data_IF_221792762708
#
_entry.id   IF_221792762708
#
_cell.length_a   1.000
_cell.length_b   1.000
_cell.length_c   1.000
_cell.angle_alpha   90.00
_cell.angle_beta   90.00
_cell.angle_gamma   90.00
#
_symmetry.space_group_name_H-M   'P 1'
#
loop_
_entity.id
_entity.type
_entity.pdbx_description
1 polymer ?
#
# COMPACT_ATOMS: atom_id res chain seq x y z
N UNK A 1 17.80 3.10 -7.91
CA UNK A 1 16.95 2.14 -8.63
C UNK A 1 15.43 2.52 -8.31
N UNK A 2 14.98 3.21 -9.30
CA UNK A 2 13.22 3.39 -8.71
C UNK A 2 12.69 2.21 -9.63
N UNK A 3 11.77 1.64 -9.32
CA UNK A 3 10.56 0.59 -10.11
C UNK A 3 9.76 1.59 -10.81
N UNK A 4 9.99 2.72 -11.95
CA UNK A 4 9.08 2.69 -12.51
C UNK A 4 7.78 2.64 -13.74
N UNK A 5 7.81 1.48 -13.11
CA UNK A 5 6.49 0.84 -13.71
C UNK A 5 5.57 0.17 -12.60
N UNK A 6 5.25 0.44 -11.65
CA UNK A 6 4.48 0.17 -10.25
C UNK A 6 3.64 0.97 -9.47
N UNK A 7 2.75 1.27 -9.29
CA UNK A 7 1.75 2.43 -8.91
C UNK A 7 1.79 2.18 -7.48
N UNK A 8 0.66 0.72 -7.70
CA UNK A 8 1.04 0.36 -5.76
C UNK A 8 1.87 -0.76 -5.06
N UNK A 9 2.78 -0.24 -3.91
CA UNK A 9 3.72 -1.07 -3.74
C UNK A 9 3.24 -1.51 -2.13
N UNK A 10 2.90 -3.03 -2.30
CA UNK A 10 2.61 -3.79 -0.79
C UNK A 10 4.02 -4.56 -0.60
N UNK A 11 3.49 -5.22 0.54
CA UNK A 11 4.73 -6.21 0.93
C UNK A 11 3.84 -7.02 1.87
N UNK A 12 3.76 -8.12 1.90
CA UNK A 12 3.40 -9.46 2.46
C UNK A 12 4.40 -10.02 3.56
N UNK A 13 4.54 -9.46 5.05
CA UNK A 13 5.41 -10.05 6.08
C UNK A 13 5.14 -11.22 6.56
N UNK A 14 6.43 -12.43 6.05
CA UNK A 14 6.44 -13.67 6.99
C UNK A 14 6.47 -13.60 8.25
N UNK A 15 6.75 -12.94 9.17
CA UNK A 15 7.40 -12.80 10.58
C UNK A 15 6.95 -11.05 11.25
N UNK A 16 6.99 -11.63 12.51
CA UNK A 16 6.51 -10.14 13.29
C UNK A 16 7.47 -9.53 13.27
N UNK A 17 8.63 -9.61 13.12
CA UNK A 17 10.00 -8.46 12.95
C UNK A 17 10.31 -7.76 11.61
N UNK A 18 9.57 -9.11 10.15
CA UNK A 18 9.75 -8.32 9.10
C UNK A 18 8.09 -7.42 9.16
N UNK A 19 7.00 -7.51 9.92
CA UNK A 19 5.99 -6.86 9.64
C UNK A 19 6.81 -5.34 10.75
N UNK A 20 7.13 -5.58 11.73
CA UNK A 20 7.45 -4.43 12.59
C UNK A 20 8.81 -3.79 11.70
N UNK A 21 9.19 -4.25 10.59
CA UNK A 21 10.17 -3.25 10.27
C UNK A 21 9.74 -2.68 8.70
N UNK A 22 8.72 -3.66 8.47
CA UNK A 22 7.55 -3.00 7.30
C UNK A 22 6.98 -1.67 7.67
N UNK A 23 6.87 -1.98 8.67
CA UNK A 23 5.84 -0.59 9.54
C UNK A 23 6.61 0.67 10.09
N UNK A 24 7.69 0.51 10.33
CA UNK A 24 8.87 1.30 10.39
C UNK A 24 9.46 2.04 9.04
N UNK A 25 10.18 1.03 9.07
CA UNK A 25 11.56 1.68 7.75
C UNK A 25 10.98 1.69 6.35
N UNK A 26 9.80 0.44 5.96
CA UNK A 26 9.66 0.44 4.52
C UNK A 26 9.48 1.44 3.72
N UNK A 27 9.13 2.08 2.20
CA UNK A 27 8.46 3.33 1.59
C UNK A 27 7.70 2.31 1.24
N UNK A 28 6.48 1.79 1.42
CA UNK A 28 5.43 1.18 0.98
C UNK A 28 4.17 2.02 1.02
N UNK A 29 3.07 1.43 0.51
CA UNK A 29 1.71 1.87 0.65
C UNK A 29 0.82 0.91 1.24
N UNK A 30 0.97 -0.51 1.42
CA UNK A 30 0.43 -1.56 1.50
C UNK A 30 1.09 -2.90 2.49
N UNK A 31 0.36 -3.14 3.84
CA UNK A 31 1.02 -4.20 4.55
C UNK A 31 0.03 -5.21 3.82
N UNK A 32 0.14 -6.26 3.46
CA UNK A 32 -0.77 -7.26 3.23
C UNK A 32 -0.23 -8.40 4.36
N UNK A 33 -1.70 -8.58 5.72
CA UNK A 33 -1.22 -9.75 6.22
C UNK A 33 -1.91 -11.03 6.34
N UNK A 34 -0.97 -11.88 6.28
CA UNK A 34 -1.90 -13.60 6.21
C UNK A 34 -2.36 -13.51 7.65
N UNK A 35 -3.71 -13.27 7.81
CA UNK A 35 -4.40 -13.66 9.28
C UNK A 35 -4.93 -14.31 9.42
N UNK A 36 -5.47 -15.53 8.70
CA UNK A 36 -5.58 -16.78 9.06
C UNK A 36 -3.94 -17.63 9.57
N UNK A 37 -2.94 -17.17 9.57
CA UNK A 37 -1.95 -17.61 10.33
C UNK A 37 -1.53 -16.76 11.55
N UNK A 38 -1.00 -16.75 12.94
CA UNK A 38 -1.15 -16.26 13.73
C UNK A 38 0.16 -15.30 14.43
N UNK A 39 1.38 -15.42 13.34
CA UNK A 39 2.86 -14.70 13.05
C UNK A 39 2.72 -13.21 12.56
N UNK A 40 2.20 -12.76 11.87
CA UNK A 40 2.54 -11.27 11.04
C UNK A 40 1.67 -10.25 11.50
N UNK A 41 0.77 -10.39 12.26
CA UNK A 41 0.00 -8.76 12.78
C UNK A 41 0.97 -7.98 13.59
N UNK A 42 1.17 -6.57 13.19
CA UNK A 42 1.91 -5.90 14.27
C UNK A 42 1.47 -5.48 15.45
N UNK A 43 2.54 -5.20 16.48
CA UNK A 43 1.63 -4.39 18.06
C UNK A 43 1.50 -3.35 18.06
N UNK A 44 0.51 -2.84 18.70
CA UNK A 44 -0.02 -1.00 18.96
C UNK A 44 0.77 -0.08 17.98
N UNK A 45 2.23 -0.27 18.62
CA UNK A 45 3.61 0.72 18.59
C UNK A 45 3.55 0.82 17.09
N UNK A 46 4.01 -0.17 16.17
CA UNK A 46 4.47 -0.67 14.93
C UNK A 46 2.76 -0.35 14.02
N UNK A 47 1.65 -0.71 14.30
CA UNK A 47 0.63 -0.27 13.99
C UNK A 47 0.48 0.98 13.96
N UNK A 48 0.40 1.76 14.66
CA UNK A 48 0.15 3.40 14.73
C UNK A 48 1.21 4.13 14.17
N UNK A 49 2.30 3.59 14.24
CA UNK A 49 3.54 4.06 13.09
C UNK A 49 3.36 4.06 11.72
N UNK A 50 2.66 3.00 11.53
CA UNK A 50 2.39 2.63 10.14
C UNK A 50 1.27 3.65 9.74
N UNK A 51 0.11 3.53 10.44
CA UNK A 51 -0.89 4.27 10.19
C UNK A 51 -0.23 6.03 10.08
N UNK A 52 0.26 6.43 11.07
CA UNK A 52 0.67 8.18 10.75
C UNK A 52 1.55 8.18 9.60
N UNK A 53 2.38 6.80 8.92
CA UNK A 53 3.41 7.51 7.99
C UNK A 53 1.80 7.18 6.77
N UNK A 54 0.50 6.81 6.64
CA UNK A 54 -0.72 6.64 5.59
C UNK A 54 0.35 5.61 5.15
N UNK A 55 0.69 4.57 5.54
CA UNK A 55 0.58 2.64 5.13
C UNK A 55 -0.73 2.39 5.44
N UNK A 56 -1.64 1.82 4.49
CA UNK A 56 -2.85 0.86 4.83
C UNK A 56 -2.82 -0.61 4.86
N UNK A 57 -3.22 -1.01 5.58
CA UNK A 57 -3.54 -3.11 5.83
C UNK A 57 -4.89 -3.18 5.23
N UNK A 58 -4.34 -4.39 4.09
CA UNK A 58 -5.07 -5.24 3.24
C UNK A 58 -5.54 -5.95 4.53
N UNK A 59 -6.93 -6.23 4.26
CA UNK A 59 -7.77 -7.58 5.04
C UNK A 59 -8.17 -8.02 3.84
N UNK A 60 -7.46 -9.35 3.61
CA UNK A 60 -8.20 -10.40 2.23
C UNK A 60 -9.22 -11.28 3.02
N UNK A 61 -10.74 -11.03 2.83
CA UNK A 61 -11.26 -11.49 3.52
C UNK A 61 -11.80 -12.94 3.02
N UNK A 62 -11.30 -13.64 2.16
CA UNK A 62 -10.99 -14.57 1.43
C UNK A 62 -10.05 -15.47 2.09
N UNK A 63 -9.27 -15.33 2.88
CA UNK A 63 -8.87 -15.75 3.71
C UNK A 63 -9.73 -17.13 5.30
N UNK A 64 -10.58 -16.03 5.23
CA UNK A 64 -11.96 -16.88 6.34
C UNK A 64 -12.77 -18.26 5.94
N UNK A 65 -12.65 -18.39 4.48
CA UNK A 65 -13.47 -19.62 3.95
C UNK A 65 -12.77 -20.19 3.20
N UNK A 66 -11.56 -19.60 2.52
CA UNK A 66 -10.17 -20.99 2.04
C UNK A 66 -9.91 -22.31 2.86
N UNK A 67 -9.71 -21.77 4.32
CA UNK A 67 -9.40 -22.78 5.06
C UNK A 67 -10.31 -22.67 6.05
N UNK A 68 -11.63 -23.41 6.04
CA UNK A 68 -12.44 -23.13 7.78
C UNK A 68 -11.88 -23.41 9.01
N UNK A 69 -10.96 -24.43 8.86
CA UNK A 69 -10.12 -24.50 10.13
C UNK A 69 -9.35 -23.73 10.56
N UNK A 70 -9.15 -22.40 9.69
CA UNK A 70 -8.17 -21.28 10.41
C UNK A 70 -9.34 -20.26 10.53
N UNK A 71 -10.99 -19.99 10.17
CA UNK A 71 -12.08 -19.49 10.53
C UNK A 71 -11.58 -18.42 11.50
N UNK A 72 -11.71 -19.02 12.82
CA UNK A 72 -11.72 -18.63 13.85
C UNK A 72 -10.30 -17.89 14.18
N UNK A 73 -9.31 -18.11 13.84
CA UNK A 73 -8.03 -17.64 14.15
C UNK A 73 -8.05 -16.36 12.72
N UNK A 74 -8.95 -16.09 11.99
CA UNK A 74 -8.90 -15.29 10.94
C UNK A 74 -9.46 -14.13 11.63
N UNK A 75 -10.85 -14.67 12.11
CA UNK A 75 -11.72 -13.57 13.08
C UNK A 75 -11.06 -12.72 14.05
N UNK A 76 -10.61 -13.52 15.10
CA UNK A 76 -9.87 -12.84 15.91
C UNK A 76 -8.07 -11.91 15.45
N UNK A 77 -7.83 -12.25 14.64
CA UNK A 77 -6.58 -11.61 13.73
C UNK A 77 -6.97 -10.22 13.34
N UNK A 78 -8.27 -10.57 12.66
CA UNK A 78 -8.87 -9.25 12.31
C UNK A 78 -9.21 -7.85 13.17
N UNK A 79 -9.85 -8.96 14.05
CA UNK A 79 -10.50 -8.02 15.42
C UNK A 79 -9.13 -7.26 16.19
N UNK A 80 -8.15 -8.27 16.84
CA UNK A 80 -6.55 -7.65 16.59
C UNK A 80 -6.33 -6.54 16.32
N UNK A 81 -5.83 -6.98 14.68
CA UNK A 81 -6.12 -5.83 13.83
C UNK A 81 -6.83 -4.45 13.90
N UNK A 82 -7.54 -4.24 13.59
CA UNK A 82 -8.50 -3.08 13.49
C UNK A 82 -8.17 -2.56 15.23
N UNK A 83 -7.96 -3.22 16.28
CA UNK A 83 -7.80 -2.67 17.77
C UNK A 83 -6.75 -1.81 17.84
N UNK A 84 -5.47 -2.82 17.04
CA UNK A 84 -4.30 -2.05 16.78
C UNK A 84 -4.07 -0.75 16.31
N UNK A 85 -4.53 -0.68 14.84
CA UNK A 85 -4.95 0.10 14.36
C UNK A 85 -5.95 1.12 14.49
N UNK A 86 -6.99 0.85 15.33
CA UNK A 86 -8.15 1.77 15.87
C UNK A 86 -8.63 2.03 14.23
N UNK A 87 -9.12 1.26 14.17
CA UNK A 87 -9.56 1.02 12.56
C UNK A 87 -9.01 2.04 11.31
N UNK A 88 -8.18 2.31 11.41
CA UNK A 88 -7.57 3.31 10.63
C UNK A 88 -7.02 2.76 9.39
N UNK A 89 -6.78 3.30 8.20
CA UNK A 89 -6.02 2.73 7.14
C UNK A 89 -6.37 1.69 6.59
N UNK A 90 -7.19 1.01 6.76
CA UNK A 90 -8.35 -0.65 6.88
C UNK A 90 -9.13 -0.89 5.38
N UNK A 91 -8.53 -2.00 4.16
CA UNK A 91 -9.28 -1.98 3.11
C UNK A 91 -9.57 -3.30 3.23
N UNK A 92 -10.51 -3.74 2.48
CA UNK A 92 -11.06 -4.99 2.17
C UNK A 92 -10.14 -5.96 0.65
N UNK A 93 -9.72 -6.65 0.76
CA UNK A 93 -9.54 -7.11 -0.62
C UNK A 93 -9.89 -8.91 -0.52
N UNK A 94 -9.74 -9.25 -2.11
CA UNK A 94 -10.45 -10.98 -1.87
C UNK A 94 -9.47 -11.47 -2.51
N UNK A 95 -7.86 -11.11 -2.72
CA UNK A 95 -6.74 -12.49 -3.57
C UNK A 95 -7.75 -13.20 -4.29
N UNK A 96 -8.73 -13.16 -4.96
CA UNK A 96 -9.94 -13.96 -5.30
C UNK A 96 -9.27 -14.58 -7.28
N UNK A 97 -8.85 -16.04 -7.43
CA UNK A 97 -8.98 -16.51 -8.43
C UNK A 97 -9.99 -16.57 -9.36
N UNK A 98 -11.27 -16.98 -8.57
CA UNK A 98 -12.43 -17.38 -8.80
C UNK A 98 -13.42 -15.91 -8.40
N UNK A 99 -13.96 -15.70 -9.47
CA UNK A 99 -15.53 -15.11 -9.49
C UNK A 99 -16.29 -15.19 -8.36
N UNK A 100 -16.51 -16.58 -7.72
CA UNK A 100 -17.48 -16.35 -6.48
C UNK A 100 -16.72 -16.45 -5.25
N UNK A 101 -15.31 -16.10 -5.26
CA UNK A 101 -14.68 -15.65 -4.05
C UNK A 101 -15.09 -14.07 -4.26
N UNK A 102 -16.06 -13.38 -4.93
CA UNK A 102 -15.67 -11.70 -4.75
C UNK A 102 -17.20 -12.07 -3.99
N UNK A 103 -17.40 -10.71 -3.31
CA UNK A 103 -18.24 -10.14 -2.37
C UNK A 103 -18.98 -8.77 -2.84
N UNK A 104 -20.34 -8.65 -2.28
CA UNK A 104 -20.76 -7.43 -2.69
C UNK A 104 -20.21 -6.30 -1.78
N UNK A 105 -19.84 -4.94 -1.94
CA UNK A 105 -19.81 -4.21 -0.77
C UNK A 105 -20.64 -4.02 0.24
N UNK A 106 -21.87 -4.59 0.17
CA UNK A 106 -22.66 -4.57 1.53
C UNK A 106 -22.26 -5.98 2.48
N UNK A 107 -21.96 -7.00 1.65
CA UNK A 107 -21.37 -8.01 2.66
C UNK A 107 -19.85 -7.93 3.47
N UNK A 108 -18.99 -6.57 2.78
CA UNK A 108 -17.89 -5.96 3.18
C UNK A 108 -18.29 -5.10 4.31
N UNK A 109 -19.65 -4.75 4.74
CA UNK A 109 -19.76 -3.71 5.71
C UNK A 109 -20.49 -4.61 6.58
N UNK A 110 -21.03 -5.78 6.41
CA UNK A 110 -21.55 -7.05 7.48
C UNK A 110 -20.02 -7.34 7.69
N UNK A 111 -19.09 -8.11 7.02
CA UNK A 111 -17.68 -8.20 7.87
C UNK A 111 -17.15 -7.13 8.62
N UNK A 112 -17.16 -6.05 8.55
CA UNK A 112 -16.30 -4.72 9.27
C UNK A 112 -17.29 -4.96 10.30
N UNK A 113 -18.57 -4.77 10.46
CA UNK A 113 -19.31 -5.07 11.77
C UNK A 113 -19.18 -6.20 12.82
N UNK A 114 -18.40 -7.37 11.77
CA UNK A 114 -18.25 -8.82 12.66
C UNK A 114 -16.62 -8.56 12.70
N UNK A 115 -15.87 -7.68 12.58
CA UNK A 115 -14.91 -7.33 13.32
C UNK A 115 -14.24 -6.24 14.36
N UNK A 116 -15.48 -5.79 14.36
CA UNK A 116 -16.02 -4.41 15.47
C UNK A 116 -15.45 -3.31 15.22
N UNK A 117 -15.38 -3.48 13.75
CA UNK A 117 -15.76 -1.77 13.25
C UNK A 117 -16.61 -0.94 13.92
N UNK A 118 -16.53 0.50 13.97
CA UNK A 118 -17.65 1.39 14.04
C UNK A 118 -18.37 1.20 12.53
N UNK A 119 -19.13 2.16 12.46
CA UNK A 119 -20.07 2.84 11.27
C UNK A 119 -18.93 3.43 10.33
N UNK A 120 -18.45 4.68 10.81
CA UNK A 120 -17.18 4.81 10.28
C UNK A 120 -16.26 4.64 9.59
N UNK A 121 -15.78 3.40 10.67
CA UNK A 121 -14.34 2.79 9.96
C UNK A 121 -14.91 2.03 8.84
N UNK A 122 -16.00 1.18 9.19
CA UNK A 122 -16.73 0.63 7.95
C UNK A 122 -16.64 1.40 6.53
N UNK A 123 -17.47 2.57 6.56
CA UNK A 123 -17.48 3.04 5.70
C UNK A 123 -16.48 3.21 5.28
N UNK A 124 -15.21 3.78 5.52
CA UNK A 124 -14.35 4.21 5.20
C UNK A 124 -13.16 3.16 4.36
N UNK A 125 -13.40 1.94 5.40
CA UNK A 125 -12.32 0.99 4.73
C UNK A 125 -13.64 0.42 3.61
N UNK A 126 -14.60 0.06 3.42
CA UNK A 126 -15.12 0.08 1.81
C UNK A 126 -15.06 1.00 0.58
N UNK A 127 -14.66 2.48 1.12
CA UNK A 127 -15.29 3.63 0.21
C UNK A 127 -14.10 4.40 0.30
N UNK A 128 -13.82 5.12 1.07
CA UNK A 128 -12.84 6.14 0.87
C UNK A 128 -11.20 5.54 0.84
N UNK A 129 -10.61 4.73 1.81
CA UNK A 129 -9.64 4.23 1.78
C UNK A 129 -8.70 3.82 0.71
N UNK A 130 -9.63 3.45 -0.40
CA UNK A 130 -9.43 2.83 -1.50
C UNK A 130 -8.67 4.16 -2.15
N UNK A 131 -9.00 5.53 -2.64
CA UNK A 131 -8.78 6.37 -2.90
C UNK A 131 -7.75 7.20 -2.57
N UNK A 132 -8.01 6.90 -0.74
CA UNK A 132 -6.58 7.70 -0.13
C UNK A 132 -4.78 6.65 -0.33
N UNK A 133 -5.46 5.39 -0.51
CA UNK A 133 -4.87 4.73 -0.84
C UNK A 133 -3.82 4.72 -2.19
N UNK A 134 -5.15 5.16 -3.13
CA UNK A 134 -4.22 6.24 -4.65
C UNK A 134 -3.31 6.83 -4.64
N UNK A 135 -3.90 7.75 -3.84
CA UNK A 135 -3.22 9.01 -3.55
C UNK A 135 -2.12 8.91 -2.84
N UNK A 136 -1.75 7.95 -2.00
CA UNK A 136 -0.34 8.35 -0.84
C UNK A 136 0.51 7.31 -2.22
N UNK A 137 0.08 6.40 -3.21
CA UNK A 137 0.97 5.80 -3.71
C UNK A 137 1.45 6.70 -4.67
N UNK A 138 0.73 7.33 -5.49
CA UNK A 138 0.56 8.15 -6.47
C UNK A 138 1.77 9.97 -5.70
N UNK A 139 1.47 10.31 -4.30
CA UNK A 139 2.76 11.09 -4.05
C UNK A 139 4.24 10.70 -3.56
N UNK A 140 4.49 9.26 -3.25
CA UNK A 140 5.41 8.70 -3.06
C UNK A 140 6.17 8.55 -4.88
N UNK A 141 5.14 8.46 -5.70
CA UNK A 141 6.10 8.33 -7.08
C UNK A 141 6.50 9.33 -7.83
N UNK A 142 5.63 10.01 -8.26
CA UNK A 142 5.23 11.67 -8.22
C UNK A 142 5.99 13.00 -7.83
N UNK A 143 5.84 12.67 -6.46
CA UNK A 143 6.33 13.80 -6.25
C UNK A 143 7.86 13.51 -4.74
N UNK A 144 8.28 15.26 -4.29
CA UNK A 144 9.72 15.16 -3.95
C UNK A 144 8.88 15.92 -2.10
N UNK A 145 8.88 14.79 -1.55
CA UNK A 145 8.11 14.40 0.12
C UNK A 145 7.10 15.26 -0.03
N UNK A 146 5.99 15.04 -0.63
CA UNK A 146 4.44 15.18 -0.67
C UNK A 146 4.18 16.24 -1.16
N UNK A 147 5.60 17.22 -0.99
CA UNK A 147 5.24 18.65 -1.32
C UNK A 147 5.36 19.26 -2.85
N UNK A 148 6.14 18.42 -3.35
CA UNK A 148 6.23 18.90 -4.90
C UNK A 148 6.12 18.10 -5.82
N UNK A 149 5.15 18.27 -6.94
CA UNK A 149 4.93 17.47 -8.08
C UNK A 149 6.18 17.61 -8.84
N UNK A 150 6.84 16.56 -9.38
CA UNK A 150 7.54 16.38 -10.68
C UNK A 150 6.69 16.39 -11.76
N UNK A 151 7.62 16.95 -12.55
CA UNK A 151 6.82 17.28 -14.11
C UNK A 151 7.16 15.87 -14.68
N UNK A 152 6.49 15.19 -15.10
CA UNK A 152 6.77 13.95 -16.08
C UNK A 152 7.61 14.41 -17.37
N UNK A 153 8.71 14.68 -17.57
CA UNK A 153 9.34 15.09 -18.81
C UNK A 153 9.23 13.77 -19.59
N UNK A 154 8.74 14.14 -21.03
CA UNK A 154 7.93 12.64 -21.40
C UNK A 154 9.52 11.98 -21.86
N UNK A 155 9.61 11.11 -22.44
CA UNK A 155 10.96 9.99 -22.69
C UNK A 155 11.45 10.76 -23.70
N UNK A 156 10.58 11.25 -24.95
CA UNK A 156 11.07 12.33 -26.00
C UNK A 156 11.94 13.63 -25.69
N UNK A 157 11.41 14.49 -24.47
CA UNK A 157 11.75 15.73 -24.56
C UNK A 157 12.97 15.40 -23.37
N UNK A 158 13.18 14.14 -22.93
CA UNK A 158 14.65 13.63 -22.33
C UNK A 158 15.89 13.50 -23.21
N UNK A 159 15.20 12.82 -23.89
CA UNK A 159 16.05 12.24 -25.41
C UNK A 159 16.58 13.83 -25.97
N UNK A 160 15.64 14.72 -26.23
CA UNK A 160 15.71 15.99 -26.69
C UNK A 160 17.13 16.84 -26.08
N UNK A 161 16.65 16.97 -24.66
CA UNK A 161 17.29 17.44 -24.00
C UNK A 161 18.99 17.26 -23.69
N UNK A 162 19.00 15.41 -23.73
CA UNK A 162 20.28 15.27 -23.73
C UNK A 162 21.09 14.96 -24.48
N UNK A 163 20.67 15.13 -25.94
CA UNK A 163 21.41 15.64 -27.77
C UNK A 163 21.43 16.74 -27.48
N UNK A 164 20.67 17.51 -27.01
CA UNK A 164 21.36 19.26 -27.12
C UNK A 164 22.46 19.52 -26.09
N UNK A 165 22.90 18.46 -24.41
CA UNK A 165 23.34 18.67 -24.06
C UNK A 165 25.20 18.35 -24.68
N UNK A 166 24.94 17.32 -25.39
CA UNK A 166 25.73 16.61 -25.71
C UNK A 166 26.62 17.45 -27.23
N UNK A 167 25.42 17.93 -28.09
CA UNK A 167 26.15 19.07 -28.95
C UNK A 167 26.48 20.20 -28.41
N UNK A 168 26.07 20.76 -27.09
CA UNK A 168 26.75 22.08 -26.68
C UNK A 168 27.82 21.76 -26.01
N UNK A 169 28.31 20.62 -25.43
CA UNK A 169 29.75 19.99 -24.61
C UNK A 169 30.75 19.57 -26.54
N UNK A 170 30.31 19.30 -27.70
CA UNK A 170 31.47 19.16 -28.75
C UNK A 170 31.66 20.82 -29.02
N UNK A 171 30.32 21.55 -29.25
CA UNK A 171 30.89 22.97 -29.50
C UNK A 171 32.22 23.57 -28.60
N UNK A 172 31.59 23.50 -27.16
CA UNK A 172 32.78 24.35 -26.44
C UNK A 172 34.22 23.42 -26.41
N UNK A 173 34.25 22.22 -26.90
CA UNK A 173 35.15 21.49 -27.11
C UNK A 173 36.55 22.23 -28.38
N UNK A 174 35.55 22.10 -29.47
CA UNK A 174 35.98 22.63 -30.86
C UNK A 174 36.35 24.17 -30.41
N UNK A 175 35.57 24.91 -29.81
CA UNK A 175 35.94 26.46 -29.92
C UNK A 175 37.30 26.73 -28.78
N UNK A 176 37.78 25.76 -28.15
CA UNK A 176 38.32 25.74 -27.32
C UNK A 176 40.27 25.32 -27.74
N UNK A 177 40.35 24.61 -29.26
CA UNK A 177 41.52 23.76 -29.89
C UNK A 177 41.33 24.85 -31.35
N UNK A 178 41.03 26.22 -30.73
CA UNK A 178 41.11 27.45 -31.85
C UNK A 178 42.05 29.02 -31.29
#
# INVERSE_FOLDING_TARGET
>A
SSSTHVDILAVRPGTIDVCKHACQNLEIDVISLDLANTKTAPNFAAAQVAVSRGIFFEICYAQSFKNPGKKAAFFSNVKRLVDVTRGHNLFFSSEALRALDIRKPADLRILGALFGMTQDQIEASVTLNYAKLLKKAETRKSTYNAAIRNQEVSKTEKRKQENQGQQNKSNKKAKKAQ
#
